data_IF_123753687392
#
_entry.id   IF_123753687392
#
_cell.length_a   1.000
_cell.length_b   1.000
_cell.length_c   1.000
_cell.angle_alpha   90.00
_cell.angle_beta   90.00
_cell.angle_gamma   90.00
#
_symmetry.space_group_name_H-M   'P 1'
#
loop_
_entity.id
_entity.type
_entity.pdbx_description
1 polymer ?
#
# COMPACT_ATOMS: atom_id res chain seq x y z
N UNK A 1 -21.26 7.72 2.01
CA UNK A 1 -20.31 8.47 1.02
C UNK A 1 -19.85 9.80 1.44
N UNK A 2 -20.65 10.65 1.91
CA UNK A 2 -20.31 11.96 1.90
C UNK A 2 -19.38 12.58 3.31
N UNK A 3 -19.01 11.86 4.18
CA UNK A 3 -18.01 11.66 5.50
C UNK A 3 -16.69 11.64 4.64
N UNK A 4 -16.51 10.54 3.78
CA UNK A 4 -15.43 10.56 3.00
C UNK A 4 -14.96 11.54 2.68
N UNK A 5 -15.78 12.07 1.70
CA UNK A 5 -15.41 13.57 0.83
C UNK A 5 -14.99 14.53 1.59
N UNK A 6 -15.70 14.38 2.53
CA UNK A 6 -15.77 15.81 3.85
C UNK A 6 -13.80 15.77 4.48
N UNK A 7 -13.55 14.49 5.35
CA UNK A 7 -12.02 14.00 5.55
C UNK A 7 -11.26 14.54 4.47
N UNK A 8 -11.40 13.88 3.35
CA UNK A 8 -10.69 14.42 2.20
C UNK A 8 -10.54 15.67 1.55
N UNK A 9 -11.47 16.84 2.05
CA UNK A 9 -11.11 18.01 1.80
C UNK A 9 -10.62 18.65 2.18
N UNK A 10 -11.05 18.76 4.05
CA UNK A 10 -10.12 18.99 5.00
C UNK A 10 -8.74 18.66 5.10
N UNK A 11 -8.37 17.55 5.20
CA UNK A 11 -7.21 17.30 4.45
C UNK A 11 -5.98 17.52 3.52
N UNK A 12 -6.82 17.53 2.27
CA UNK A 12 -6.38 18.40 1.04
C UNK A 12 -6.03 20.05 1.47
N UNK A 13 -7.20 20.76 2.12
CA UNK A 13 -7.01 22.15 2.46
C UNK A 13 -5.64 22.47 3.23
N UNK A 14 -5.63 22.07 4.56
CA UNK A 14 -4.79 21.55 5.46
C UNK A 14 -3.33 21.39 4.87
N UNK A 15 -3.43 20.32 3.69
CA UNK A 15 -1.80 20.23 3.27
C UNK A 15 -1.75 21.07 1.79
N UNK A 16 -2.55 21.94 1.35
CA UNK A 16 -2.64 22.94 0.11
C UNK A 16 -2.40 24.76 1.12
N UNK A 17 -2.88 24.62 1.89
CA UNK A 17 -2.40 25.91 3.21
C UNK A 17 -0.65 25.58 3.55
N UNK A 18 -0.63 24.34 4.06
CA UNK A 18 0.76 24.27 4.70
C UNK A 18 1.67 24.11 3.11
N UNK A 19 1.46 23.73 2.36
CA UNK A 19 2.49 23.66 0.88
C UNK A 19 2.48 25.36 0.38
N UNK A 20 1.66 26.56 0.53
CA UNK A 20 1.86 27.75 0.60
C UNK A 20 2.57 28.18 1.79
N UNK A 21 2.76 27.93 2.59
CA UNK A 21 3.83 28.67 3.86
C UNK A 21 5.27 28.34 3.50
N UNK A 22 5.15 27.32 3.15
CA UNK A 22 6.65 26.69 2.63
C UNK A 22 7.11 27.37 1.45
N UNK A 23 6.19 27.19 0.74
CA UNK A 23 6.47 28.60 -1.03
C UNK A 23 6.85 29.46 -0.69
N UNK A 24 6.86 30.03 0.66
CA UNK A 24 7.10 31.79 0.87
C UNK A 24 9.15 31.64 0.92
N UNK A 25 9.62 32.46 0.04
CA UNK A 25 11.27 32.23 0.21
C UNK A 25 11.77 32.52 1.18
N UNK A 26 12.60 32.01 2.01
CA UNK A 26 13.42 32.07 2.74
C UNK A 26 14.67 32.33 1.88
N UNK A 27 15.18 33.32 1.28
CA UNK A 27 16.29 33.85 0.97
C UNK A 27 16.35 35.15 0.72
N UNK A 28 17.21 36.46 1.01
CA UNK A 28 17.19 37.23 0.34
C UNK A 28 17.69 37.87 -1.01
N UNK A 29 17.14 38.66 -2.06
CA UNK A 29 17.56 38.99 -3.35
C UNK A 29 18.46 38.12 -4.31
N UNK A 30 18.11 37.25 -5.38
CA UNK A 30 18.27 37.31 -6.25
C UNK A 30 17.63 37.70 -7.38
N UNK A 31 17.58 38.99 -8.24
CA UNK A 31 16.84 38.92 -9.21
C UNK A 31 15.97 37.65 -9.90
N UNK A 32 14.85 36.99 -10.02
CA UNK A 32 13.97 36.39 -10.88
C UNK A 32 14.73 35.79 -12.02
N UNK A 33 15.30 34.86 -12.01
CA UNK A 33 16.18 34.24 -13.07
C UNK A 33 14.98 33.64 -14.32
N UNK A 34 14.64 34.46 -14.67
CA UNK A 34 13.34 33.80 -15.15
C UNK A 34 13.47 32.92 -16.36
N UNK A 35 15.04 32.71 -16.79
CA UNK A 35 15.33 31.36 -17.84
C UNK A 35 15.12 30.14 -16.85
N UNK A 36 15.76 30.26 -15.44
CA UNK A 36 15.22 29.08 -14.25
C UNK A 36 14.40 28.65 -14.42
N UNK A 37 13.28 29.54 -13.68
CA UNK A 37 12.28 29.64 -13.90
C UNK A 37 11.17 28.84 -15.21
N UNK A 38 12.02 29.10 -16.03
CA UNK A 38 11.00 28.60 -17.19
C UNK A 38 11.62 27.43 -17.53
N UNK A 39 13.17 26.72 -17.59
CA UNK A 39 13.55 25.74 -17.24
C UNK A 39 12.57 24.77 -16.61
N UNK A 40 12.73 25.38 -15.30
CA UNK A 40 12.11 24.58 -14.04
C UNK A 40 10.64 23.95 -14.49
N UNK A 41 9.55 25.17 -15.10
CA UNK A 41 8.40 25.18 -15.42
C UNK A 41 8.15 24.29 -16.87
N UNK A 42 9.40 24.08 -17.68
CA UNK A 42 9.27 22.97 -18.58
C UNK A 42 9.33 21.32 -18.36
N UNK A 43 10.25 21.55 -17.30
CA UNK A 43 11.02 20.14 -16.61
C UNK A 43 9.33 19.64 -15.94
N UNK A 44 8.80 20.46 -15.05
CA UNK A 44 7.99 19.90 -14.42
C UNK A 44 6.45 19.75 -15.34
N UNK A 45 6.35 20.47 -16.62
CA UNK A 45 5.21 20.33 -17.34
C UNK A 45 5.82 18.59 -18.26
N UNK A 46 7.03 18.91 -18.72
CA UNK A 46 7.10 17.23 -19.19
C UNK A 46 7.05 15.81 -18.01
N UNK A 47 7.62 16.14 -16.75
CA UNK A 47 7.39 14.86 -15.95
C UNK A 47 5.82 14.62 -15.13
N UNK A 48 5.10 16.05 -15.18
CA UNK A 48 3.67 15.78 -14.70
C UNK A 48 2.98 14.42 -14.99
N UNK A 49 2.92 14.35 -16.32
CA UNK A 49 1.78 13.03 -16.46
C UNK A 49 2.51 11.63 -15.74
N UNK A 50 4.10 12.01 -15.79
CA UNK A 50 4.68 10.49 -15.12
C UNK A 50 4.55 10.65 -13.33
N UNK A 51 4.25 11.79 -12.85
CA UNK A 51 4.06 12.11 -11.31
C UNK A 51 2.56 11.50 -11.37
N UNK A 52 1.64 11.79 -12.42
CA UNK A 52 0.14 11.80 -11.69
C UNK A 52 0.14 9.97 -11.87
N UNK A 53 0.81 9.98 -12.92
CA UNK A 53 0.45 7.87 -13.08
C UNK A 53 1.26 6.87 -12.05
N UNK A 54 2.05 7.76 -11.34
CA UNK A 54 3.12 7.62 -10.05
C UNK A 54 2.22 6.83 -9.29
N UNK A 55 1.12 8.55 -9.16
CA UNK A 55 0.24 8.60 -7.95
C UNK A 55 -0.95 7.77 -7.99
N UNK A 56 -1.42 7.96 -8.88
CA UNK A 56 -2.59 6.77 -9.16
C UNK A 56 -2.51 5.19 -9.48
N UNK A 57 -1.68 5.01 -9.93
CA UNK A 57 -1.47 3.39 -10.05
C UNK A 57 -1.12 2.63 -8.71
N UNK A 58 -0.58 2.49 -7.55
CA UNK A 58 -0.93 2.29 -6.15
C UNK A 58 -2.11 2.41 -5.82
N UNK A 59 -2.97 3.46 -6.06
CA UNK A 59 -4.32 3.47 -5.74
C UNK A 59 -5.05 2.20 -6.11
N UNK A 60 -5.19 1.67 -6.82
CA UNK A 60 -5.82 0.90 -8.26
C UNK A 60 -5.88 -0.26 -7.25
N UNK A 61 -5.04 -0.56 -6.48
CA UNK A 61 -4.94 -2.08 -5.47
C UNK A 61 -3.94 -3.43 -6.33
N UNK A 62 -3.54 -3.72 -5.48
CA UNK A 62 -3.25 -5.25 -4.99
C UNK A 62 -4.33 -6.08 -4.86
N UNK A 63 -5.19 -6.43 -5.61
CA UNK A 63 -6.06 -7.19 -5.78
C UNK A 63 -5.32 -8.49 -5.01
N UNK A 64 -5.67 -9.19 -4.22
CA UNK A 64 -5.71 -10.21 -3.37
C UNK A 64 -7.16 -11.43 -3.49
N UNK A 65 -6.82 -12.25 -4.25
CA UNK A 65 -7.97 -12.85 -4.32
C UNK A 65 -8.22 -13.78 -3.01
N UNK A 66 -8.86 -13.88 -2.13
CA UNK A 66 -9.76 -14.67 -1.15
C UNK A 66 -10.26 -16.11 -1.61
N UNK A 67 -9.58 -17.22 -1.49
CA UNK A 67 -10.81 -18.41 -1.52
C UNK A 67 -11.10 -18.97 -0.26
N UNK A 68 -12.14 -19.47 -0.21
CA UNK A 68 -12.74 -20.39 1.00
C UNK A 68 -12.32 -21.59 -0.03
N UNK A 69 -11.87 -22.53 1.68
CA UNK A 69 -11.90 -23.72 1.30
C UNK A 69 -12.43 -24.74 2.28
N UNK A 70 -13.86 -25.84 1.65
CA UNK A 70 -14.54 -26.17 2.71
C UNK A 70 -13.57 -27.34 3.65
N UNK A 71 -13.68 -27.78 4.71
CA UNK A 71 -12.89 -28.72 5.55
C UNK A 71 -13.05 -29.88 5.34
N UNK A 72 -11.71 -30.34 4.91
CA UNK A 72 -11.56 -31.99 4.57
C UNK A 72 -11.16 -32.08 3.28
N UNK A 73 -10.91 -30.68 2.45
CA UNK A 73 -10.74 -30.28 1.14
C UNK A 73 -9.05 -30.31 1.05
N UNK A 74 -8.89 -31.05 0.15
CA UNK A 74 -7.02 -30.76 -0.26
C UNK A 74 -6.99 -29.72 -0.92
N UNK A 75 -5.87 -29.04 -0.75
CA UNK A 75 -5.53 -27.75 -1.59
C UNK A 75 -4.04 -27.90 -1.80
N UNK A 76 -4.03 -27.56 -2.86
CA UNK A 76 -2.13 -27.27 -3.53
C UNK A 76 -1.58 -26.11 -2.87
N UNK A 77 -0.50 -25.52 -2.64
CA UNK A 77 0.42 -25.09 -2.64
C UNK A 77 1.42 -24.90 -3.83
N UNK A 78 1.12 -24.16 -4.94
CA UNK A 78 2.14 -24.32 -6.16
C UNK A 78 3.45 -24.06 -5.82
N UNK A 79 3.76 -22.91 -4.62
CA UNK A 79 5.11 -22.82 -4.68
C UNK A 79 5.25 -22.58 -3.27
N UNK A 80 6.31 -22.34 -2.94
CA UNK A 80 6.58 -22.52 -1.38
C UNK A 80 6.32 -20.43 -0.60
N UNK A 81 5.35 -20.31 -0.12
CA UNK A 81 4.90 -19.88 0.63
C UNK A 81 6.19 -19.46 2.17
N UNK A 82 6.94 -17.92 1.92
CA UNK A 82 7.56 -17.51 2.40
C UNK A 82 7.57 -16.77 3.57
N UNK A 83 7.83 -17.06 4.56
CA UNK A 83 7.13 -16.58 6.16
C UNK A 83 5.83 -15.86 6.03
N UNK A 84 5.00 -17.13 5.98
CA UNK A 84 3.75 -17.51 6.35
C UNK A 84 2.95 -17.21 7.85
N UNK A 85 2.16 -16.53 8.13
CA UNK A 85 1.81 -16.54 9.40
C UNK A 85 1.38 -17.48 9.11
N UNK A 86 0.91 -18.28 10.29
CA UNK A 86 0.48 -19.79 10.92
C UNK A 86 0.30 -19.87 12.47
N UNK A 87 -0.76 -20.43 12.70
CA UNK A 87 -1.49 -20.77 13.99
C UNK A 87 -1.00 -22.63 14.24
N UNK A 88 0.18 -22.41 15.14
CA UNK A 88 0.39 -23.80 15.82
C UNK A 88 -0.18 -24.13 17.15
N UNK A 89 -0.47 -25.65 17.29
CA UNK A 89 -1.20 -26.07 18.60
C UNK A 89 0.55 -26.58 19.24
N UNK A 90 0.51 -25.86 21.01
CA UNK A 90 1.67 -26.18 21.33
C UNK A 90 1.55 -27.16 21.98
N UNK A 91 2.35 -28.22 22.89
CA UNK A 91 2.39 -29.29 23.38
C UNK A 91 1.06 -29.47 24.58
N UNK A 92 0.56 -28.45 25.02
CA UNK A 92 -0.79 -28.46 26.24
C UNK A 92 -2.00 -27.96 24.80
N UNK A 93 -1.82 -27.66 24.02
CA UNK A 93 -3.23 -27.69 22.88
C UNK A 93 -3.66 -26.51 23.03
N UNK A 94 -2.63 -25.58 23.04
CA UNK A 94 -3.10 -23.93 22.90
C UNK A 94 -2.37 -23.40 21.76
N UNK A 95 -2.97 -22.62 20.72
CA UNK A 95 -2.77 -21.96 19.65
C UNK A 95 -2.11 -20.78 19.94
N UNK A 96 -1.06 -21.27 19.31
CA UNK A 96 0.11 -19.92 19.54
C UNK A 96 0.41 -19.89 17.91
N UNK A 97 0.64 -18.50 17.84
CA UNK A 97 0.66 -18.01 16.75
C UNK A 97 2.62 -17.50 15.83
N UNK A 98 2.77 -18.16 15.30
CA UNK A 98 4.43 -18.11 14.60
C UNK A 98 4.58 -17.76 13.33
N UNK A 99 5.32 -17.83 12.51
CA UNK A 99 5.99 -17.58 11.25
C UNK A 99 7.01 -18.85 10.76
N UNK A 100 6.47 -19.14 9.69
CA UNK A 100 7.62 -20.76 9.13
C UNK A 100 7.00 -20.55 7.61
N UNK A 101 8.27 -20.88 6.99
CA UNK A 101 8.25 -21.22 5.31
C UNK A 101 7.42 -22.40 5.20
N UNK A 102 5.91 -22.58 4.45
CA UNK A 102 4.93 -23.71 3.71
C UNK A 102 5.47 -24.11 2.79
N UNK A 103 6.03 -25.30 2.83
CA UNK A 103 6.49 -26.05 1.13
C UNK A 103 5.71 -26.18 0.16
N UNK A 104 5.72 -25.82 -1.34
CA UNK A 104 4.95 -26.43 -2.19
C UNK A 104 4.24 -27.75 -1.76
N UNK A 105 3.56 -28.23 -2.41
CA UNK A 105 2.44 -29.67 -1.70
C UNK A 105 1.11 -29.40 -1.48
N UNK A 106 0.75 -30.69 -0.93
CA UNK A 106 -0.73 -30.93 -0.83
C UNK A 106 -0.86 -31.00 0.77
N UNK A 107 -2.08 -30.29 1.08
CA UNK A 107 -2.29 -29.73 2.61
C UNK A 107 -4.13 -30.11 2.68
N UNK A 108 -4.24 -30.52 3.86
CA UNK A 108 -5.46 -30.66 4.39
C UNK A 108 -6.19 -30.12 5.42
N UNK A 109 -6.96 -29.49 5.26
CA UNK A 109 -7.63 -28.65 6.60
C UNK A 109 -8.15 -30.07 7.69
N UNK A 110 -8.05 -29.64 8.86
CA UNK A 110 -8.71 -30.70 9.85
C UNK A 110 -9.85 -30.78 9.67
N UNK A 111 -10.43 -31.86 9.85
CA UNK A 111 -11.97 -31.70 9.94
C UNK A 111 -12.43 -31.10 11.56
N UNK A 112 -13.38 -30.54 11.74
CA UNK A 112 -13.70 -29.82 13.27
C UNK A 112 -14.53 -31.15 13.28
N UNK A 113 -14.25 -31.79 14.34
CA UNK A 113 -14.95 -32.44 15.26
C UNK A 113 -16.43 -31.29 15.89
N UNK A 114 -17.18 -32.16 15.14
CA UNK A 114 -18.53 -31.64 15.37
C UNK A 114 -19.43 -32.18 16.65
#
# INVERSE_FOLDING_TARGET
MSWLTAMVTVILNVLLKWGEKRSKPSCEDGSPDKDTAKKLRNKIKDHWFCFLILLVVPLAGCSTRTVYVPAGAPVRLRETIKNAKVWVKDKQGETVAGKMDLPEGWYCLPLSED
#
